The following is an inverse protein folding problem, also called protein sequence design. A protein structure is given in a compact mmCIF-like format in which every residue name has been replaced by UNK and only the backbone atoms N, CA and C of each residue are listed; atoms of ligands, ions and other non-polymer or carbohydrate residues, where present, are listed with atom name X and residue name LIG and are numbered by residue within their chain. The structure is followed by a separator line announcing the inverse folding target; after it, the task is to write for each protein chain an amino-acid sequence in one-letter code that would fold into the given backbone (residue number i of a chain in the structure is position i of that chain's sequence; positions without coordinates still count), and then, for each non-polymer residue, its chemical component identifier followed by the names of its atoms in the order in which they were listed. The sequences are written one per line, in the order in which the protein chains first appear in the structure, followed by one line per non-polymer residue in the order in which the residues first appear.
data_IF_503904622265
#
_entry.id   IF_503904622265
#
_cell.length_a   1.000
_cell.length_b   1.000
_cell.length_c   1.000
_cell.angle_alpha   90.00
_cell.angle_beta   90.00
_cell.angle_gamma   90.00
#
_symmetry.space_group_name_H-M   'P 1'
#
loop_
_entity.id
_entity.type
_entity.pdbx_description
1 polymer ?
#
# COMPACT_ATOMS: atom_id res chain seq x y z
N UNK A 1 -18.16 -13.02 -7.08
CA UNK A 1 -17.96 -12.31 -8.02
C UNK A 1 -17.34 -12.80 -9.32
N UNK A 2 -18.01 -12.67 -10.39
CA UNK A 2 -17.57 -13.11 -11.75
C UNK A 2 -16.66 -12.29 -12.93
N UNK A 3 -16.21 -12.50 -13.36
CA UNK A 3 -14.98 -11.44 -14.02
C UNK A 3 -15.40 -12.33 -15.52
N UNK A 4 -15.97 -11.16 -16.26
CA UNK A 4 -16.77 -11.77 -17.90
C UNK A 4 -15.70 -11.63 -18.56
N UNK A 5 -15.46 -10.28 -18.82
CA UNK A 5 -14.17 -9.83 -19.68
C UNK A 5 -13.27 -8.33 -19.21
N UNK A 6 -12.26 -8.05 -19.76
CA UNK A 6 -11.42 -7.42 -19.07
C UNK A 6 -10.18 -6.63 -19.93
N UNK A 7 -9.49 -5.64 -20.18
CA UNK A 7 -8.77 -4.99 -20.51
C UNK A 7 -7.98 -4.08 -19.38
N UNK A 8 -6.94 -3.25 -20.15
CA UNK A 8 -6.19 -2.36 -18.84
C UNK A 8 -7.18 -1.26 -18.85
N UNK A 9 -8.19 -0.95 -19.26
CA UNK A 9 -8.70 0.53 -19.01
C UNK A 9 -10.52 -0.04 -18.20
N UNK A 10 -10.60 -1.41 -18.42
CA UNK A 10 -12.03 -1.53 -18.08
C UNK A 10 -12.53 -3.07 -17.74
N UNK A 11 -13.48 -3.40 -17.13
CA UNK A 11 -13.43 -5.04 -16.48
C UNK A 11 -15.52 -4.64 -16.99
N UNK A 12 -15.93 -5.86 -17.36
CA UNK A 12 -17.57 -6.32 -17.13
C UNK A 12 -17.14 -7.24 -16.05
N UNK A 13 -18.10 -6.91 -15.46
CA UNK A 13 -18.03 -8.26 -13.62
C UNK A 13 -19.54 -8.49 -13.71
N UNK A 14 -19.80 -9.41 -13.60
CA UNK A 14 -21.18 -9.96 -12.56
C UNK A 14 -21.24 -9.93 -10.94
N UNK A 15 -21.77 -9.41 -10.29
CA UNK A 15 -22.12 -9.20 -9.16
C UNK A 15 -23.16 -9.24 -9.15
N UNK A 16 -23.39 -10.83 -7.61
CA UNK A 16 -24.33 -11.37 -7.23
C UNK A 16 -24.79 -10.04 -6.16
N UNK A 17 -26.29 -10.30 -5.95
CA UNK A 17 -27.09 -9.59 -4.60
C UNK A 17 -26.56 -9.17 -3.92
N UNK A 18 -25.88 -10.32 -3.13
CA UNK A 18 -25.19 -10.02 -1.99
C UNK A 18 -24.24 -9.13 -2.01
N UNK A 19 -23.19 -9.29 -3.06
CA UNK A 19 -21.69 -8.38 -3.52
C UNK A 19 -22.65 -7.27 -3.74
N UNK A 20 -23.34 -6.42 -3.92
CA UNK A 20 -23.75 -5.59 -4.61
C UNK A 20 -24.18 -4.65 -3.17
N UNK A 21 -25.05 -5.60 -2.39
CA UNK A 21 -25.66 -5.30 -1.49
C UNK A 21 -24.60 -5.19 -0.50
N UNK A 22 -23.58 -5.99 0.27
CA UNK A 22 -22.15 -5.29 0.76
C UNK A 22 -21.24 -4.46 0.33
N UNK A 23 -21.01 -3.87 -1.65
CA UNK A 23 -20.71 -2.58 -1.55
C UNK A 23 -21.16 -1.41 -1.35
N UNK A 24 -22.73 -1.56 -1.64
CA UNK A 24 -23.92 -0.16 -1.20
C UNK A 24 -23.29 0.13 -0.38
N UNK A 25 -23.29 -0.67 0.94
CA UNK A 25 -23.05 -0.33 2.30
C UNK A 25 -22.25 0.23 2.48
N UNK A 26 -20.96 -0.51 2.19
CA UNK A 26 -19.48 0.24 1.97
C UNK A 26 -19.61 1.28 1.55
N UNK A 27 -20.12 1.79 0.54
CA UNK A 27 -20.31 3.20 -0.10
C UNK A 27 -21.26 4.38 0.47
N UNK A 28 -21.69 3.81 1.17
CA UNK A 28 -22.92 4.63 1.88
C UNK A 28 -22.16 4.70 3.20
N UNK A 29 -21.50 3.68 3.94
CA UNK A 29 -20.72 4.15 5.14
C UNK A 29 -19.39 5.36 4.96
N UNK A 30 -18.86 5.15 3.91
CA UNK A 30 -18.22 5.82 3.22
C UNK A 30 -18.07 7.19 2.67
N UNK A 31 -19.69 7.35 2.30
CA UNK A 31 -20.07 8.39 2.01
C UNK A 31 -20.55 9.70 3.19
N UNK A 32 -21.39 8.64 4.66
CA UNK A 32 -21.48 9.54 5.48
C UNK A 32 -20.21 9.54 6.65
N UNK A 33 -19.36 8.84 6.56
CA UNK A 33 -18.35 9.15 7.93
C UNK A 33 -17.16 9.51 7.51
N UNK A 34 -16.44 9.68 6.08
CA UNK A 34 -14.99 9.48 5.62
C UNK A 34 -14.77 11.27 5.43
N UNK A 35 -14.24 12.03 5.73
CA UNK A 35 -13.69 13.33 5.79
C UNK A 35 -13.32 13.64 4.04
N UNK A 36 -14.37 14.64 3.26
CA UNK A 36 -13.89 14.94 2.08
C UNK A 36 -12.30 15.27 1.57
N UNK A 37 -11.41 15.76 2.18
CA UNK A 37 -10.07 16.15 1.78
C UNK A 37 -9.24 14.72 2.14
N UNK A 38 -9.69 13.78 2.74
CA UNK A 38 -8.93 12.95 3.11
C UNK A 38 -9.11 11.66 1.91
N UNK A 39 -10.41 11.63 1.83
CA UNK A 39 -10.93 10.27 0.78
C UNK A 39 -9.83 10.22 -1.03
N UNK A 40 -10.41 12.69 -1.47
CA UNK A 40 -9.78 12.20 -2.54
C UNK A 40 -8.46 11.93 -2.88
N UNK A 41 -7.10 12.37 -1.73
CA UNK A 41 -6.03 11.75 -1.58
C UNK A 41 -5.83 10.12 -1.78
N UNK A 42 -6.45 9.77 -1.17
CA UNK A 42 -6.12 8.01 -0.72
C UNK A 42 -6.48 7.48 -1.23
N UNK A 43 -7.94 7.28 -1.83
CA UNK A 43 -8.55 5.91 -2.82
C UNK A 43 -8.49 5.95 -4.03
N UNK A 44 -7.07 6.99 -4.52
CA UNK A 44 -6.56 7.26 -5.97
C UNK A 44 -7.81 7.67 -6.66
N UNK A 45 -8.07 9.00 -6.41
CA UNK A 45 -8.50 10.11 -7.48
C UNK A 45 -10.29 10.03 -7.46
N UNK A 46 -11.31 8.90 -7.23
CA UNK A 46 -12.55 8.79 -6.59
C UNK A 46 -12.95 9.86 -5.46
N UNK A 47 -13.71 10.93 -6.17
CA UNK A 47 -13.89 12.16 -5.12
C UNK A 47 -15.42 11.44 -4.32
N UNK A 48 -16.14 12.07 -3.25
CA UNK A 48 -16.89 11.69 -2.93
C UNK A 48 -18.38 11.91 -4.04
N UNK A 49 -18.51 13.13 -4.84
CA UNK A 49 -19.46 13.22 -5.23
C UNK A 49 -19.70 12.08 -6.46
N UNK A 50 -18.41 11.48 -6.82
CA UNK A 50 -18.36 9.92 -7.70
C UNK A 50 -18.26 9.02 -6.78
N UNK A 51 -18.21 8.83 -6.10
CA UNK A 51 -18.67 7.68 -4.69
C UNK A 51 -20.51 7.83 -4.80
N UNK A 52 -20.97 9.02 -4.33
CA UNK A 52 -22.40 9.61 -4.33
C UNK A 52 -23.08 8.87 -5.58
N UNK A 53 -22.54 9.13 -6.47
CA UNK A 53 -23.04 8.55 -7.82
C UNK A 53 -22.87 7.31 -7.86
N UNK A 54 -21.82 6.56 -7.85
CA UNK A 54 -21.75 5.18 -7.76
C UNK A 54 -22.71 4.36 -6.41
N UNK A 55 -22.87 4.89 -5.94
CA UNK A 55 -23.87 4.40 -4.37
C UNK A 55 -25.44 4.74 -4.98
N UNK A 56 -25.45 5.69 -5.73
CA UNK A 56 -27.11 6.06 -6.09
C UNK A 56 -26.73 4.95 -7.66
N UNK A 57 -26.20 4.67 -8.23
CA UNK A 57 -26.09 3.50 -9.23
C UNK A 57 -26.85 2.12 -8.63
N UNK A 58 -25.96 1.88 -7.86
CA UNK A 58 -26.17 0.52 -7.28
C UNK A 58 -28.04 0.86 -6.30
N UNK A 59 -27.89 1.93 -5.62
CA UNK A 59 -29.12 1.75 -5.03
C UNK A 59 -30.68 1.72 -5.96
N UNK A 60 -30.20 2.58 -7.08
CA UNK A 60 -31.47 2.61 -7.93
C UNK A 60 -31.20 1.31 -8.74
N UNK A 61 -30.46 0.24 -9.18
CA UNK A 61 -30.61 -0.90 -9.47
C UNK A 61 -30.87 -1.85 -8.36
N UNK A 62 -31.35 -1.33 -7.25
CA UNK A 62 -31.28 -2.29 -5.71
C UNK A 62 -32.48 -1.70 -5.45
N UNK A 63 -33.96 -2.16 -5.42
CA UNK A 63 -34.15 -3.54 -4.78
C UNK A 63 -34.90 -4.57 -5.98
N UNK A 64 -35.34 -4.13 -7.15
CA UNK A 64 -36.09 -4.91 -8.06
C UNK A 64 -35.67 -5.40 -9.24
N UNK A 65 -35.63 -6.76 -9.46
CA UNK A 65 -35.85 -8.01 -10.50
C UNK A 65 -36.02 -7.29 -12.20
N UNK A 66 -37.44 -6.18 -12.04
CA UNK A 66 -38.03 -5.80 -13.28
C UNK A 66 -38.34 -4.03 -13.25
N UNK A 67 -37.33 -3.67 -14.35
CA UNK A 67 -37.80 -2.91 -14.74
C UNK A 67 -38.15 -3.01 -16.52
N UNK A 68 -39.47 -2.35 -16.88
CA UNK A 68 -39.57 -2.34 -18.27
C UNK A 68 -38.98 -0.88 -18.70
N UNK A 69 -38.24 -0.83 -19.49
CA UNK A 69 -37.49 0.51 -20.34
C UNK A 69 -36.98 1.39 -19.39
N UNK A 70 -35.03 1.33 -19.42
CA UNK A 70 -34.66 1.87 -20.61
C UNK A 70 -34.22 3.61 -19.71
N UNK A 71 -34.09 3.89 -18.64
CA UNK A 71 -33.65 4.65 -17.88
C UNK A 71 -32.15 4.61 -17.65
N UNK A 72 -31.43 4.31 -18.44
CA UNK A 72 -30.11 3.55 -18.29
C UNK A 72 -29.04 5.18 -17.32
N UNK A 73 -29.21 4.65 -16.03
CA UNK A 73 -28.11 5.92 -15.27
C UNK A 73 -26.64 5.66 -15.97
N UNK A 74 -26.40 6.09 -16.75
CA UNK A 74 -24.74 6.30 -17.33
C UNK A 74 -24.02 7.34 -15.94
N UNK A 75 -23.32 6.45 -15.26
CA UNK A 75 -21.75 7.40 -15.00
C UNK A 75 -20.79 7.03 -16.10
N UNK A 76 -20.53 7.58 -17.46
CA UNK A 76 -20.14 7.14 -18.33
C UNK A 76 -18.23 6.70 -18.80
N UNK A 77 -18.40 7.61 -16.97
CA UNK A 77 -16.49 7.71 -16.16
C UNK A 77 -16.01 6.84 -15.54
N UNK A 78 -17.06 6.30 -14.74
CA UNK A 78 -16.60 4.82 -13.76
C UNK A 78 -17.33 4.13 -14.20
N UNK A 79 -18.93 3.60 -14.37
CA UNK A 79 -19.83 2.24 -14.11
C UNK A 79 -20.75 2.53 -15.25
N UNK A 80 -20.96 1.75 -16.06
CA UNK A 80 -22.24 1.77 -16.50
C UNK A 80 -23.00 -0.01 -16.56
N UNK A 81 -23.83 0.16 -15.87
CA UNK A 81 -24.82 -1.00 -16.11
C UNK A 81 -25.05 -1.53 -17.94
N UNK A 82 -24.99 -2.98 -17.50
CA UNK A 82 -24.64 -3.46 -18.92
C UNK A 82 -26.26 -4.41 -19.01
N UNK A 83 -26.50 -5.18 -18.15
CA UNK A 83 -27.39 -6.44 -18.02
C UNK A 83 -27.86 -6.81 -16.57
N UNK A 84 -28.71 -7.04 -16.18
CA UNK A 84 -29.40 -7.60 -15.05
C UNK A 84 -29.86 -8.94 -15.26
N UNK A 85 -29.69 -9.99 -14.74
CA UNK A 85 -29.84 -11.43 -15.13
C UNK A 85 -30.21 -11.74 -14.03
N UNK A 86 -30.75 -13.53 -14.09
CA UNK A 86 -31.42 -13.81 -12.67
C UNK A 86 -29.61 -14.23 -11.85
N UNK A 87 -28.83 -14.41 -12.53
CA UNK A 87 -27.74 -15.08 -11.33
C UNK A 87 -26.90 -13.76 -11.22
N UNK A 88 -27.50 -12.92 -11.49
CA UNK A 88 -27.01 -11.05 -10.80
C UNK A 88 -26.96 -10.12 -11.98
N UNK A 89 -26.33 -8.94 -11.59
CA UNK A 89 -26.09 -7.53 -12.49
C UNK A 89 -24.78 -7.48 -13.03
N UNK A 90 -24.88 -7.03 -13.89
CA UNK A 90 -23.33 -6.71 -14.97
C UNK A 90 -23.44 -5.56 -14.97
N UNK A 91 -22.23 -5.22 -14.79
CA UNK A 91 -21.49 -3.77 -15.06
C UNK A 91 -20.18 -3.69 -15.73
N UNK A 92 -19.84 -3.02 -16.74
CA UNK A 92 -18.48 -2.11 -16.96
C UNK A 92 -18.39 -1.24 -16.42
N UNK A 93 -17.37 -1.73 -15.65
CA UNK A 93 -16.42 -0.43 -14.70
C UNK A 93 -14.97 -0.37 -15.44
N UNK A 94 -14.73 1.07 -14.98
CA UNK A 94 -12.74 1.46 -15.70
C UNK A 94 -11.86 0.92 -14.33
N UNK A 95 -10.75 0.56 -14.62
CA UNK A 95 -10.03 0.81 -14.15
C UNK A 95 -9.48 1.36 -12.67
N UNK A 96 -10.34 2.70 -12.72
CA UNK A 96 -10.13 4.03 -11.83
C UNK A 96 -11.53 3.42 -10.50
N UNK A 97 -13.02 2.68 -11.15
CA UNK A 97 -13.43 2.78 -10.40
C UNK A 97 -13.38 1.54 -9.45
N UNK A 98 -12.53 0.33 -10.27
CA UNK A 98 -12.11 -1.05 -9.85
C UNK A 98 -11.29 -0.48 -8.27
N UNK A 99 -10.24 0.53 -8.60
CA UNK A 99 -9.21 0.60 -7.06
C UNK A 99 -9.89 1.68 -6.74
N UNK A 100 -10.85 2.16 -6.97
CA UNK A 100 -11.88 3.27 -5.55
C UNK A 100 -12.72 2.39 -4.76
N UNK A 101 -13.34 1.30 -5.32
CA UNK A 101 -14.30 0.26 -4.49
C UNK A 101 -13.16 -0.49 -4.09
N UNK A 102 -11.97 -0.81 -4.03
CA UNK A 102 -10.55 -1.70 -3.77
C UNK A 102 -10.65 -0.68 -2.59
N UNK A 103 -9.94 0.91 -2.72
CA UNK A 103 -9.69 1.81 -1.33
C UNK A 103 -10.88 1.81 -0.31
N UNK A 104 -12.28 1.65 -0.84
CA UNK A 104 -13.12 2.17 0.61
C UNK A 104 -13.32 0.75 0.97
N UNK A 105 -13.39 -0.27 0.54
CA UNK A 105 -13.19 -1.33 1.43
C UNK A 105 -12.25 -1.97 2.18
N UNK A 106 -10.59 -1.55 1.31
CA UNK A 106 -10.10 -1.66 2.48
C UNK A 106 -9.68 -0.30 3.86
N UNK A 107 -10.27 0.42 3.32
CA UNK A 107 -10.33 1.70 4.25
C UNK A 107 -11.12 1.73 5.65
N UNK A 108 -12.05 1.14 5.46
CA UNK A 108 -13.28 0.48 6.43
C UNK A 108 -12.81 -0.84 7.37
N UNK A 109 -12.15 -1.54 6.31
CA UNK A 109 -11.70 -2.98 6.84
C UNK A 109 -10.51 -2.62 7.84
N UNK A 110 -9.18 -1.85 6.77
CA UNK A 110 -7.74 -2.35 7.66
C UNK A 110 -7.86 -0.67 7.41
N UNK A 111 -8.10 0.14 7.35
CA UNK A 111 -7.39 1.13 7.03
C UNK A 111 -7.63 2.35 8.09
N UNK A 112 -7.37 3.98 8.21
CA UNK A 112 -7.48 4.42 9.34
C UNK A 112 -9.14 4.62 10.26
N UNK A 113 -10.09 4.17 8.81
CA UNK A 113 -11.21 4.45 9.45
C UNK A 113 -12.37 3.22 9.72
N UNK A 114 -11.03 2.11 10.05
CA UNK A 114 -11.17 0.95 9.83
C UNK A 114 -12.68 0.54 11.49
N UNK A 115 -13.32 -0.07 10.69
CA UNK A 115 -14.45 -0.26 11.71
C UNK A 115 -14.07 -1.66 12.40
N UNK A 116 -14.08 -1.47 13.96
CA UNK A 116 -14.03 -2.50 14.78
C UNK A 116 -14.91 -3.84 14.42
N UNK A 117 -14.47 -5.22 14.46
CA UNK A 117 -15.05 -6.31 14.18
C UNK A 117 -16.93 -6.14 14.75
N UNK A 118 -16.58 -6.01 16.00
CA UNK A 118 -18.10 -5.73 16.75
C UNK A 118 -18.92 -4.73 16.43
N UNK A 119 -18.74 -3.59 15.73
CA UNK A 119 -19.28 -2.32 14.85
C UNK A 119 -19.62 -2.65 13.88
N UNK A 120 -19.27 -3.95 13.27
CA UNK A 120 -18.96 -3.57 11.79
C UNK A 120 -20.25 -3.90 10.83
N UNK A 121 -21.01 -5.22 11.85
CA UNK A 121 -22.29 -5.54 11.47
C UNK A 121 -23.59 -4.79 12.15
N UNK A 122 -23.37 -3.81 12.96
CA UNK A 122 -24.33 -3.17 13.60
C UNK A 122 -24.38 -1.78 12.19
N UNK A 123 -23.13 -1.23 11.46
CA UNK A 123 -23.07 -0.25 10.46
C UNK A 123 -23.39 -0.70 8.76
N UNK A 124 -22.72 -1.73 8.52
CA UNK A 124 -22.49 -2.51 6.79
C UNK A 124 -23.78 -3.20 6.99
N UNK A 125 -24.34 -4.32 8.15
CA UNK A 125 -24.94 -5.04 8.31
C UNK A 125 -24.68 -6.46 7.70
N UNK A 126 -23.76 -6.78 7.45
CA UNK A 126 -22.80 -7.95 7.42
C UNK A 126 -21.57 -8.14 8.20
N UNK A 127 -21.09 -9.16 8.37
CA UNK A 127 -19.75 -9.48 8.61
C UNK A 127 -18.89 -9.03 7.84
N UNK A 128 -17.21 -8.93 9.00
CA UNK A 128 -16.39 -7.90 8.01
C UNK A 128 -15.61 -8.93 7.50
N UNK A 129 -15.43 -10.08 7.59
CA UNK A 129 -14.80 -11.04 6.46
C UNK A 129 -15.45 -11.25 4.89
N UNK A 130 -16.65 -10.95 4.92
CA UNK A 130 -17.57 -10.70 3.50
C UNK A 130 -17.19 -9.57 3.01
N UNK A 131 -16.51 -8.34 3.21
CA UNK A 131 -16.48 -7.22 2.64
C UNK A 131 -14.84 -7.78 2.37
N UNK A 132 -14.08 -8.31 3.55
CA UNK A 132 -12.82 -8.60 3.11
C UNK A 132 -12.68 -9.61 1.45
N UNK A 133 -13.45 -10.72 1.70
CA UNK A 133 -13.72 -11.62 0.96
C UNK A 133 -13.60 -10.79 -0.61
N UNK A 134 -14.36 -10.26 -0.59
CA UNK A 134 -14.79 -8.78 -1.71
C UNK A 134 -14.18 -8.04 -2.56
N UNK A 135 -13.13 -7.60 -1.29
CA UNK A 135 -11.92 -6.97 -1.50
C UNK A 135 -10.47 -8.22 -2.51
N UNK A 136 -10.84 -9.22 -1.43
CA UNK A 136 -9.95 -10.21 -2.12
C UNK A 136 -9.68 -10.66 -3.76
N UNK A 137 -11.11 -10.47 -4.04
CA UNK A 137 -11.97 -11.02 -5.22
C UNK A 137 -11.50 -9.97 -6.35
N UNK A 138 -12.07 -8.39 -5.94
CA UNK A 138 -11.52 -7.24 -6.72
C UNK A 138 -9.91 -7.32 -6.84
N UNK A 139 -9.12 -7.52 -6.25
CA UNK A 139 -7.52 -7.48 -5.84
C UNK A 139 -7.37 -8.59 -7.12
N UNK A 140 -7.66 -9.79 -6.34
CA UNK A 140 -7.28 -11.07 -7.53
C UNK A 140 -7.43 -11.64 -8.65
N UNK A 141 -8.98 -11.32 -8.96
CA UNK A 141 -9.78 -11.84 -10.22
C UNK A 141 -10.00 -10.89 -11.27
N UNK A 142 -9.24 -9.47 -10.65
CA UNK A 142 -9.29 -8.20 -11.61
C UNK A 142 -8.10 -7.49 -11.55
N UNK A 143 -8.15 -6.31 -10.71
CA UNK A 143 -7.40 -6.12 -10.19
C UNK A 143 -5.41 -6.19 -10.70
N UNK A 144 -5.15 -7.10 -10.49
CA UNK A 144 -4.50 -8.01 -10.48
C UNK A 144 -3.89 -8.16 -12.14
N UNK A 145 -5.08 -8.98 -12.96
CA UNK A 145 -5.09 -9.32 -14.14
C UNK A 145 -4.79 -8.00 -15.19
N UNK A 146 -5.41 -7.17 -14.70
CA UNK A 146 -5.20 -5.51 -15.21
C UNK A 146 -3.96 -4.74 -15.28
N UNK A 147 -3.65 -5.19 -14.24
CA UNK A 147 -2.17 -4.91 -13.81
C UNK A 147 -1.33 -5.42 -14.46
N UNK A 148 -1.27 -6.45 -15.03
CA UNK A 148 -0.20 -7.38 -15.61
C UNK A 148 0.06 -6.86 -16.22
N UNK A 149 2.12 -7.32 -16.24
CA UNK A 149 3.06 -6.47 -16.81
C UNK A 149 3.31 -5.03 -16.32
N UNK A 150 2.29 -4.34 -15.42
CA UNK A 150 2.79 -3.24 -14.94
C UNK A 150 4.18 -3.31 -13.64
N UNK A 151 4.66 -1.95 -13.69
CA UNK A 151 5.42 -2.02 -12.11
C UNK A 151 4.63 -2.09 -10.83
N UNK A 152 3.70 -1.80 -10.75
CA UNK A 152 3.08 -1.67 -9.77
C UNK A 152 2.57 -3.07 -9.35
N UNK A 153 2.44 -3.89 -10.68
CA UNK A 153 2.35 -5.80 -10.27
C UNK A 153 3.62 -6.54 -10.08
N UNK A 154 4.73 -5.88 -10.71
CA UNK A 154 5.64 -6.51 -10.43
C UNK A 154 5.95 -6.55 -9.16
N UNK A 155 6.19 -5.07 -8.39
CA UNK A 155 6.70 -4.94 -7.47
C UNK A 155 5.53 -5.52 -6.26
N UNK A 156 4.30 -5.78 -6.94
CA UNK A 156 3.76 -6.72 -5.48
C UNK A 156 4.08 -8.14 -5.42
N UNK A 157 3.82 -8.70 -6.75
CA UNK A 157 4.21 -9.94 -6.64
C UNK A 157 5.69 -10.78 -6.37
N UNK A 158 6.61 -9.18 -6.43
CA UNK A 158 7.87 -9.21 -5.93
C UNK A 158 8.06 -9.40 -4.07
N UNK A 159 7.01 -8.22 -4.08
CA UNK A 159 6.63 -8.17 -2.29
C UNK A 159 6.12 -9.41 -1.42
N UNK A 160 5.20 -9.90 -2.47
CA UNK A 160 4.80 -11.32 -1.81
C UNK A 160 5.39 -12.42 -2.08
N UNK A 161 6.13 -12.79 -2.96
CA UNK A 161 7.53 -13.59 -2.70
C UNK A 161 8.60 -13.24 -1.60
N UNK A 162 8.85 -11.93 -1.48
CA UNK A 162 10.07 -12.04 -0.35
C UNK A 162 9.20 -11.96 1.14
N UNK A 163 7.65 -11.97 1.41
CA UNK A 163 6.70 -11.81 2.39
C UNK A 163 6.91 -13.56 2.32
N UNK A 164 6.69 -14.19 2.14
CA UNK A 164 6.38 -15.65 2.24
C UNK A 164 7.64 -16.33 1.51
N UNK A 165 8.48 -16.40 0.81
CA UNK A 165 9.71 -17.15 0.91
C UNK A 165 11.07 -16.51 2.50
N UNK A 166 10.96 -15.27 2.20
CA UNK A 166 12.44 -15.52 3.33
C UNK A 166 11.73 -15.32 4.64
N UNK A 167 10.81 -14.73 5.04
CA UNK A 167 10.16 -14.20 6.45
C UNK A 167 9.03 -15.36 6.88
N UNK A 168 8.38 -16.13 6.42
CA UNK A 168 7.89 -17.42 6.44
C UNK A 168 7.10 -16.30 7.54
N UNK A 169 6.14 -15.66 7.04
CA UNK A 169 5.03 -14.73 8.35
C UNK A 169 3.44 -15.35 7.92
N UNK A 170 3.28 -16.35 8.30
CA UNK A 170 1.40 -16.35 8.37
C UNK A 170 0.73 -15.51 9.01
N UNK A 171 -0.16 -14.83 8.42
CA UNK A 171 -0.85 -13.79 9.28
C UNK A 171 -2.07 -14.46 10.38
N UNK A 172 -1.48 -15.57 10.97
CA UNK A 172 -2.16 -16.28 11.57
C UNK A 172 -1.16 -16.37 13.31
N UNK A 173 0.14 -16.29 12.61
CA UNK A 173 1.15 -16.86 13.68
C UNK A 173 1.32 -15.73 13.96
N UNK A 174 1.40 -14.44 13.45
CA UNK A 174 2.05 -13.05 13.41
C UNK A 174 1.35 -12.31 15.06
N UNK A 175 0.10 -12.78 15.47
CA UNK A 175 -0.48 -11.91 16.36
C UNK A 175 0.20 -11.76 17.57
N UNK A 176 1.09 -13.16 17.65
CA UNK A 176 1.90 -13.78 18.84
C UNK A 176 3.30 -13.57 18.77
N UNK A 177 4.33 -13.10 18.08
CA UNK A 177 5.06 -13.10 17.44
C UNK A 177 5.90 -12.01 18.42
N UNK A 178 6.98 -12.53 19.32
CA UNK A 178 7.87 -11.61 20.12
C UNK A 178 8.63 -10.64 19.98
N UNK A 179 8.59 -9.40 18.70
CA UNK A 179 9.58 -9.04 18.19
C UNK A 179 10.37 -8.69 19.29
N UNK A 180 12.32 -8.51 18.90
CA UNK A 180 12.84 -7.67 19.63
C UNK A 180 12.76 -6.31 19.73
N UNK A 181 12.17 -5.77 20.36
CA UNK A 181 12.25 -4.26 20.39
C UNK A 181 13.63 -3.78 20.39
N UNK A 182 14.39 -4.00 20.88
CA UNK A 182 16.00 -3.39 20.92
C UNK A 182 16.77 -3.70 19.20
N UNK A 183 16.06 -4.26 18.63
CA UNK A 183 17.05 -4.17 16.98
C UNK A 183 16.90 -2.88 16.75
N UNK A 184 18.07 -2.29 16.51
CA UNK A 184 17.74 -1.16 15.48
C UNK A 184 19.15 -1.13 14.49
N UNK A 185 18.87 -0.59 13.48
CA UNK A 185 19.94 -0.17 12.02
C UNK A 185 19.73 1.12 11.72
N UNK A 186 20.76 1.01 10.94
CA UNK A 186 21.37 2.27 10.04
C UNK A 186 21.58 1.73 9.11
N UNK A 187 20.69 2.23 8.23
CA UNK A 187 20.28 1.42 6.77
C UNK A 187 20.83 2.61 6.04
N UNK A 188 21.98 2.64 5.01
CA UNK A 188 22.79 4.09 4.46
C UNK A 188 22.30 3.60 2.58
N UNK A 189 22.17 4.37 1.99
CA UNK A 189 22.45 4.70 0.48
C UNK A 189 23.21 5.61 0.11
N UNK A 190 24.52 5.30 -0.31
CA UNK A 190 25.18 5.67 -0.64
C UNK A 190 25.15 6.90 -1.96
N UNK A 191 25.18 7.91 -1.85
CA UNK A 191 25.18 8.65 -3.78
C UNK A 191 26.32 9.09 -3.93
N UNK A 192 26.12 9.62 -5.14
CA UNK A 192 27.29 10.63 -5.57
C UNK A 192 27.99 11.68 -4.78
N UNK A 193 27.28 12.79 -4.36
CA UNK A 193 27.40 13.73 -3.33
C UNK A 193 26.70 13.71 -2.33
N UNK A 194 25.71 12.83 -1.89
CA UNK A 194 24.66 12.66 -0.70
C UNK A 194 24.92 11.05 0.46
N UNK A 195 24.23 11.19 1.26
CA UNK A 195 23.87 9.39 1.73
C UNK A 195 22.32 10.21 2.12
N UNK A 196 21.66 8.98 2.06
CA UNK A 196 20.14 8.84 2.28
C UNK A 196 20.55 7.75 3.40
N UNK A 197 20.40 8.38 4.92
CA UNK A 197 20.13 7.13 6.15
C UNK A 197 18.99 6.75 6.80
N UNK A 198 18.50 5.51 6.50
CA UNK A 198 17.05 4.88 7.52
C UNK A 198 17.53 4.78 8.84
N UNK A 199 17.09 5.37 9.65
CA UNK A 199 17.64 4.75 11.00
C UNK A 199 16.22 4.04 11.35
N UNK A 200 16.39 2.37 11.37
CA UNK A 200 14.88 1.78 11.73
C UNK A 200 15.24 1.09 13.00
N UNK A 201 14.20 0.94 13.53
CA UNK A 201 14.14 0.58 15.29
C UNK A 201 12.86 -0.44 15.20
N UNK A 202 13.09 -1.41 16.07
CA UNK A 202 11.31 -2.55 16.25
C UNK A 202 10.98 -1.18 17.01
N UNK A 203 9.32 -1.21 17.32
CA UNK A 203 8.73 -0.40 18.23
C UNK A 203 7.35 -1.31 18.29
N UNK A 204 6.61 -1.39 20.18
CA UNK A 204 6.03 -2.36 20.64
C UNK A 204 4.30 -2.28 20.01
N UNK A 205 3.70 -3.25 19.39
CA UNK A 205 2.77 -2.76 19.14
C UNK A 205 1.67 -2.53 20.10
N UNK A 206 1.97 -2.86 21.63
CA UNK A 206 1.02 -2.15 22.80
C UNK A 206 0.99 -0.59 22.74
N UNK A 207 1.81 -0.06 22.75
CA UNK A 207 2.03 1.42 22.60
C UNK A 207 0.97 2.00 21.20
N UNK A 208 0.68 1.39 20.45
CA UNK A 208 0.25 1.21 18.70
C UNK A 208 -1.24 0.82 18.76
N UNK A 209 -2.04 -0.03 19.02
CA UNK A 209 -2.83 -0.87 19.36
C UNK A 209 -3.72 -1.00 18.24
N UNK A 210 -3.45 -0.50 17.26
CA UNK A 210 -4.57 0.08 15.90
C UNK A 210 -3.58 -0.92 15.07
N UNK A 211 -2.43 -0.80 15.07
CA UNK A 211 -1.08 -1.52 13.74
C UNK A 211 -0.11 -2.65 14.32
N UNK A 212 -0.66 -3.89 13.89
CA UNK A 212 0.32 -5.14 14.68
C UNK A 212 1.93 -5.21 14.24
N UNK A 213 2.17 -3.70 13.59
CA UNK A 213 3.45 -4.18 13.27
C UNK A 213 4.17 -2.67 12.84
N UNK A 214 5.30 -2.49 13.98
CA UNK A 214 5.53 -0.67 13.11
C UNK A 214 7.41 -0.69 13.70
N UNK A 215 8.08 0.28 12.57
CA UNK A 215 9.38 0.61 12.94
C UNK A 215 9.50 1.57 12.90
N UNK A 216 10.16 2.58 14.03
CA UNK A 216 10.57 3.57 14.41
C UNK A 216 11.62 4.18 13.09
N UNK A 217 11.07 4.99 11.73
CA UNK A 217 12.07 5.13 10.78
C UNK A 217 12.30 6.58 10.61
N UNK A 218 13.88 6.82 11.13
CA UNK A 218 14.00 8.24 11.22
C UNK A 218 15.10 8.61 9.91
N UNK A 219 14.69 9.49 9.06
CA UNK A 219 15.44 9.65 7.49
C UNK A 219 16.23 11.37 7.77
N UNK A 220 17.91 11.28 7.28
CA UNK A 220 18.38 12.00 7.23
C UNK A 220 19.28 11.77 5.82
N UNK A 221 19.57 13.02 5.36
CA UNK A 221 20.60 13.19 4.21
C UNK A 221 21.69 14.44 4.83
N UNK A 222 22.60 13.45 4.83
CA UNK A 222 24.13 14.12 4.66
C UNK A 222 24.73 14.60 3.26
N UNK A 223 25.84 15.60 3.87
CA UNK A 223 26.34 15.77 2.22
C UNK A 223 28.37 14.69 2.90
N UNK A 224 28.40 14.67 4.41
CA UNK A 224 29.50 13.91 4.68
C UNK A 224 28.97 13.17 6.01
N UNK A 225 29.26 11.73 6.05
CA UNK A 225 29.31 11.11 6.65
C UNK A 225 30.15 11.47 8.07
N UNK A 226 31.43 11.77 7.80
CA UNK A 226 32.50 12.06 8.95
C UNK A 226 32.45 13.16 9.57
N UNK A 227 31.91 14.32 9.22
CA UNK A 227 31.65 15.25 9.72
C UNK A 227 29.99 15.69 10.23
N UNK A 228 29.39 14.53 10.17
CA UNK A 228 27.89 14.85 11.20
C UNK A 228 26.92 15.72 10.27
N UNK A 229 27.54 16.39 8.65
CA UNK A 229 26.96 17.75 8.49
C UNK A 229 25.72 16.97 7.77
N UNK A 230 24.52 17.53 8.25
CA UNK A 230 23.03 17.29 8.27
C UNK A 230 22.17 18.25 7.32
N UNK A 231 21.85 17.71 6.59
CA UNK A 231 20.89 18.38 5.28
C UNK A 231 19.48 18.92 5.69
N UNK A 232 18.66 17.33 5.85
CA UNK A 232 17.60 17.55 6.32
C UNK A 232 17.54 15.88 7.12
N UNK A 233 16.50 16.17 8.04
CA UNK A 233 15.84 14.85 9.14
C UNK A 233 14.35 15.13 9.30
N UNK A 234 13.73 14.11 8.86
CA UNK A 234 12.58 13.57 9.25
C UNK A 234 12.08 13.33 10.76
N UNK A 235 10.48 13.34 11.38
CA UNK A 235 10.46 13.06 12.65
C UNK A 235 10.62 11.75 12.84
N UNK A 236 11.25 10.81 14.00
CA UNK A 236 10.68 9.56 13.94
C UNK A 236 9.21 9.51 13.59
N UNK A 237 9.22 8.62 12.68
CA UNK A 237 7.67 7.79 12.73
C UNK A 237 7.17 6.27 12.52
N UNK A 238 6.31 5.82 13.03
CA UNK A 238 6.17 4.34 13.13
C UNK A 238 5.50 4.42 11.47
N UNK A 239 6.35 3.52 10.82
CA UNK A 239 6.17 2.60 9.58
C UNK A 239 5.80 1.33 9.48
N UNK A 240 4.72 0.09 8.58
CA UNK A 240 4.22 -0.73 8.88
C UNK A 240 5.89 -1.21 7.83
N UNK A 241 6.10 -2.53 8.61
CA UNK A 241 7.36 -3.43 8.31
C UNK A 241 7.12 -3.87 6.43
N UNK A 242 5.76 -4.11 6.10
CA UNK A 242 5.15 -4.24 5.13
C UNK A 242 5.88 -3.55 3.86
N UNK A 243 5.74 -2.31 4.74
CA UNK A 243 6.36 -1.07 3.85
C UNK A 243 7.81 -0.83 3.21
N UNK A 244 8.55 -1.80 4.13
CA UNK A 244 9.70 -1.43 4.23
C UNK A 244 9.93 -2.77 3.27
N UNK A 245 9.68 -4.31 3.62
CA UNK A 245 9.58 -5.17 2.50
C UNK A 245 8.98 -4.55 0.83
N UNK A 246 8.21 -3.77 0.92
CA UNK A 246 7.61 -3.36 -0.32
C UNK A 246 8.50 -2.05 -1.03
N UNK A 247 9.28 -2.08 -0.24
CA UNK A 247 10.64 -0.89 -0.98
C UNK A 247 12.15 -1.61 -1.33
N UNK A 248 12.30 -3.21 -0.47
CA UNK A 248 13.04 -3.48 -1.12
C UNK A 248 12.49 -4.45 -2.56
N UNK A 249 11.19 -4.94 -2.42
CA UNK A 249 11.05 -5.55 -3.78
C UNK A 249 10.83 -4.56 -4.91
N UNK A 250 10.58 -3.13 -4.87
CA UNK A 250 11.14 -2.11 -5.70
C UNK A 250 12.12 -1.91 -6.13
N UNK A 251 13.45 -1.35 -5.09
CA UNK A 251 14.39 -1.42 -5.81
C UNK A 251 15.34 -2.84 -6.18
N UNK A 252 14.93 -4.28 -5.87
CA UNK A 252 15.52 -5.52 -6.37
C UNK A 252 14.74 -5.69 -7.73
N UNK A 253 14.17 -4.99 -8.05
CA UNK A 253 13.19 -4.85 -9.59
C UNK A 253 14.29 -3.84 -10.37
N UNK A 254 13.92 -2.72 -9.88
CA UNK A 254 14.50 -1.47 -10.70
C UNK A 254 16.32 -1.87 -11.04
N UNK A 255 17.10 -2.59 -9.60
CA UNK A 255 18.56 -2.47 -10.62
C UNK A 255 18.65 -3.88 -10.95
N UNK A 256 18.23 -5.04 -11.10
CA UNK A 256 17.46 -6.12 -12.10
C UNK A 256 17.31 -5.75 -13.37
N UNK A 257 16.91 -4.25 -14.05
CA UNK A 257 16.55 -4.02 -15.04
C UNK A 257 14.74 -4.70 -15.92
N UNK A 258 14.13 -5.27 -14.60
CA UNK A 258 13.12 -5.82 -15.18
C UNK A 258 11.76 -5.07 -14.85
N UNK A 259 11.86 -3.79 -14.85
CA UNK A 259 10.87 -2.82 -15.14
C UNK A 259 11.79 -1.75 -16.33
N UNK A 260 11.14 -1.15 -17.31
CA UNK A 260 11.67 -0.21 -18.07
C UNK A 260 11.96 1.11 -17.54
N UNK A 261 12.42 1.95 -18.62
CA UNK A 261 12.72 3.53 -17.82
C UNK A 261 11.52 4.21 -18.29
N UNK A 262 10.75 4.37 -19.07
CA UNK A 262 9.69 5.01 -19.14
C UNK A 262 8.50 4.52 -18.12
N UNK A 263 8.11 3.45 -17.46
CA UNK A 263 6.93 3.18 -16.82
C UNK A 263 7.80 3.53 -15.16
N UNK A 264 9.07 3.98 -15.13
CA UNK A 264 9.96 4.28 -13.76
C UNK A 264 10.34 5.18 -13.90
N UNK A 265 9.69 6.33 -14.58
CA UNK A 265 9.65 7.78 -14.89
C UNK A 265 8.12 8.33 -14.24
N UNK A 266 7.45 7.46 -14.03
CA UNK A 266 6.26 7.71 -14.31
C UNK A 266 5.71 6.79 -12.10
N UNK A 267 6.60 5.62 -12.34
CA UNK A 267 6.66 5.55 -10.75
C UNK A 267 7.17 6.23 -9.96
N UNK A 268 6.62 6.72 -9.13
CA UNK A 268 6.79 7.43 -7.38
C UNK A 268 6.62 6.30 -6.39
N UNK A 269 7.75 5.87 -5.41
CA UNK A 269 7.70 5.43 -4.21
C UNK A 269 6.93 6.33 -3.19
N UNK A 270 5.93 6.40 -2.93
CA UNK A 270 5.13 6.97 -1.66
C UNK A 270 5.23 6.28 -0.30
N UNK A 271 6.03 6.68 0.93
CA UNK A 271 5.52 6.55 1.83
C UNK A 271 5.06 7.51 3.10
N UNK A 272 4.32 7.38 3.46
CA UNK A 272 3.44 8.43 4.50
C UNK A 272 1.96 7.54 5.34
N UNK A 273 1.88 8.55 6.25
CA UNK A 273 0.26 8.21 6.77
C UNK A 273 -0.64 8.67 5.34
N UNK A 274 -1.84 7.96 5.10
CA UNK A 274 -2.62 8.19 4.37
C UNK A 274 -3.08 9.49 4.73
N UNK A 275 -3.04 10.03 5.79
CA UNK A 275 -4.01 11.44 6.62
C UNK A 275 -3.02 12.97 6.48
N UNK A 276 -1.68 12.75 6.11
CA UNK A 276 -0.51 13.59 6.03
C UNK A 276 -0.27 13.94 4.92
N UNK A 277 0.39 14.89 4.45
CA UNK A 277 1.62 14.89 3.55
C UNK A 277 2.69 13.96 3.70
N UNK A 278 3.04 13.28 2.59
CA UNK A 278 4.00 12.13 2.76
C UNK A 278 5.15 12.38 3.47
N UNK A 279 5.28 11.33 4.22
CA UNK A 279 6.48 11.22 4.97
C UNK A 279 7.80 11.22 3.83
N UNK A 280 7.78 10.68 2.76
CA UNK A 280 8.88 10.63 1.82
C UNK A 280 8.38 10.12 0.53
N UNK A 281 9.17 10.28 -0.89
CA UNK A 281 8.88 10.02 -1.70
C UNK A 281 10.22 9.68 -2.53
N UNK A 282 10.48 8.17 -3.31
CA UNK A 282 11.47 8.05 -3.88
C UNK A 282 11.41 7.51 -4.93
N UNK A 283 11.93 7.91 -6.11
CA UNK A 283 12.21 7.49 -7.28
C UNK A 283 13.44 6.99 -7.79
N UNK A 284 13.54 5.89 -8.86
CA UNK A 284 14.71 5.58 -9.54
C UNK A 284 14.46 5.42 -10.87
N UNK A 285 15.79 5.57 -11.75
CA UNK A 285 15.42 5.68 -12.60
C UNK A 285 16.82 5.06 -13.19
N UNK A 286 16.97 3.69 -14.26
CA UNK A 286 18.32 3.45 -14.40
C UNK A 286 18.70 4.69 -15.36
N UNK A 287 19.95 4.98 -15.21
CA UNK A 287 20.79 6.12 -16.19
C UNK A 287 22.27 5.49 -16.78
N UNK A 288 22.41 5.43 -17.91
CA UNK A 288 23.59 5.34 -18.88
C UNK A 288 24.14 6.06 -18.59
N UNK A 289 25.65 6.26 -17.69
CA UNK A 289 26.45 7.05 -17.39
C UNK A 289 27.80 6.02 -17.90
N UNK A 290 28.07 6.17 -19.51
CA UNK A 290 29.43 5.66 -19.96
C UNK A 290 29.26 4.13 -19.56
N UNK A 291 30.26 3.58 -19.11
CA UNK A 291 30.33 1.97 -18.96
C UNK A 291 30.01 1.27 -17.40
N UNK A 292 29.26 2.31 -16.51
CA UNK A 292 28.68 2.00 -14.89
C UNK A 292 27.31 2.17 -15.19
N UNK A 293 26.71 0.86 -14.48
CA UNK A 293 25.28 0.88 -14.27
C UNK A 293 25.05 2.25 -12.96
N UNK A 294 24.78 3.24 -13.30
CA UNK A 294 24.82 4.09 -12.13
C UNK A 294 22.93 4.29 -12.53
N UNK A 295 22.32 4.38 -11.31
CA UNK A 295 20.67 4.49 -11.01
C UNK A 295 20.57 6.54 -10.73
N UNK A 296 19.61 7.11 -11.36
CA UNK A 296 19.29 8.62 -10.57
C UNK A 296 18.41 8.05 -9.46
N UNK A 297 18.61 9.31 -8.51
CA UNK A 297 17.70 9.01 -7.11
C UNK A 297 16.67 9.98 -7.34
N UNK A 298 15.74 10.12 -7.11
CA UNK A 298 14.89 11.37 -6.89
C UNK A 298 14.05 11.45 -5.69
N UNK A 299 14.87 11.98 -4.23
CA UNK A 299 13.99 11.17 -3.09
C UNK A 299 13.57 12.80 -2.47
N UNK A 300 12.35 13.30 -2.08
CA UNK A 300 12.10 14.16 -1.61
C UNK A 300 11.37 13.73 -0.19
N UNK A 301 11.80 14.61 1.09
CA UNK A 301 11.41 14.30 2.20
C UNK A 301 10.39 15.42 2.76
N UNK A 302 9.87 15.09 3.90
CA UNK A 302 9.12 16.20 4.70
C UNK A 302 10.15 16.48 5.70
N UNK A 303 10.15 17.37 5.88
CA UNK A 303 11.12 17.81 7.13
C UNK A 303 10.49 18.22 8.39
N UNK A 304 11.55 18.35 9.68
CA UNK A 304 10.90 17.98 11.05
C UNK A 304 10.02 19.75 11.37
N UNK A 305 11.49 21.05 11.02
CA UNK A 305 11.23 22.45 11.05
C UNK A 305 10.61 23.71 9.82
N UNK A 306 9.09 23.18 9.94
CA UNK A 306 8.29 24.30 9.16
C UNK A 306 8.02 25.37 10.59
N UNK A 307 8.71 26.45 10.99
CA UNK A 307 8.18 27.46 11.00
C UNK A 307 8.66 28.65 10.24
N UNK A 308 9.14 28.62 9.13
CA UNK A 308 8.95 29.77 8.22
C UNK A 308 9.14 29.79 6.67
N UNK A 309 8.70 28.42 6.21
CA UNK A 309 8.31 27.93 4.28
C UNK A 309 7.86 26.84 4.37
N UNK A 310 6.63 27.23 3.75
CA UNK A 310 5.59 26.45 2.98
C UNK A 310 5.01 25.38 3.35
N UNK A 311 3.92 25.37 4.53
CA UNK A 311 3.39 24.19 5.23
C UNK A 311 3.18 23.30 4.38
N UNK A 312 3.91 22.14 4.32
CA UNK A 312 3.71 20.83 3.26
C UNK A 312 4.78 20.54 2.41
N UNK A 313 5.94 21.40 2.10
CA UNK A 313 6.49 21.24 1.06
C UNK A 313 7.85 20.14 1.49
N UNK A 314 7.99 19.50 0.54
CA UNK A 314 8.93 18.23 0.19
C UNK A 314 9.99 19.23 -0.07
N UNK A 315 11.44 18.59 0.82
CA UNK A 315 12.81 19.16 0.05
C UNK A 315 13.16 18.01 -0.35
N UNK A 316 13.29 18.36 -1.92
CA UNK A 316 14.07 17.23 -2.54
C UNK A 316 15.55 17.12 -3.53
N UNK A 317 15.80 16.22 -3.54
CA UNK A 317 17.53 15.86 -3.85
C UNK A 317 17.15 15.07 -5.30
N UNK A 318 18.13 15.18 -5.92
CA UNK A 318 18.25 15.04 -7.21
C UNK A 318 19.86 14.18 -7.23
N UNK A 319 20.26 12.76 -7.16
CA UNK A 319 21.49 12.61 -7.22
C UNK A 319 21.44 11.20 -7.96
N UNK A 320 23.04 10.35 -7.90
CA UNK A 320 23.04 8.88 -8.70
C UNK A 320 23.71 8.33 -7.08
N UNK A 321 23.00 7.24 -7.67
CA UNK A 321 23.81 5.66 -6.94
C UNK A 321 24.06 4.49 -8.03
N UNK A 322 25.04 4.01 -7.15
CA UNK A 322 25.65 2.58 -8.38
C UNK A 322 24.53 1.70 -7.48
N UNK A 323 24.42 0.64 -8.83
CA UNK A 323 23.89 -0.57 -8.51
C UNK A 323 24.29 -1.35 -7.19
N UNK A 324 25.79 -1.36 -6.69
CA UNK A 324 26.04 -1.90 -5.39
C UNK A 324 25.88 -1.33 -4.42
N UNK A 325 25.98 0.01 -4.35
CA UNK A 325 25.29 0.76 -3.13
C UNK A 325 24.01 0.26 -2.68
N UNK A 326 23.23 0.52 -3.37
CA UNK A 326 21.51 0.02 -3.76
C UNK A 326 21.82 -1.14 -3.60
N UNK A 327 22.24 -2.03 -3.83
CA UNK A 327 22.39 -3.41 -3.01
C UNK A 327 22.72 -3.81 -1.51
N UNK A 328 23.86 -2.87 -1.47
CA UNK A 328 23.79 -2.70 0.06
C UNK A 328 23.02 -2.05 1.26
N UNK A 329 22.15 -1.11 0.86
CA UNK A 329 21.29 -0.81 1.30
C UNK A 329 19.48 -1.62 1.33
N UNK A 330 19.55 -2.36 0.29
CA UNK A 330 18.49 -3.31 0.25
C UNK A 330 19.54 -4.47 1.61
N UNK A 331 20.78 -4.73 1.23
CA UNK A 331 20.83 -5.68 1.92
C UNK A 331 20.35 -5.61 3.98
N UNK A 332 20.68 -4.49 4.06
CA UNK A 332 20.77 -4.09 5.21
C UNK A 332 19.69 -3.83 5.61
N UNK A 333 18.51 -3.60 5.25
CA UNK A 333 16.87 -3.30 5.09
C UNK A 333 16.54 -4.77 5.30
N UNK A 334 16.89 -5.81 4.87
CA UNK A 334 16.44 -7.31 4.79
C UNK A 334 17.09 -7.91 5.95
N UNK A 335 18.45 -7.37 6.38
CA UNK A 335 19.17 -8.02 7.87
C UNK A 335 18.73 -7.46 8.57
N UNK A 336 17.76 -6.04 8.86
CA UNK A 336 16.87 -5.49 9.94
C UNK A 336 15.39 -6.17 10.34
N UNK A 337 15.23 -6.97 8.91
CA UNK A 337 13.79 -7.47 9.26
C UNK A 337 13.80 -8.84 9.38
N UNK A 338 15.30 -9.37 9.25
CA UNK A 338 15.02 -10.97 9.41
C UNK A 338 16.13 -10.98 11.03
N UNK A 339 16.74 -9.82 11.22
CA UNK A 339 17.09 -10.21 13.07
C UNK A 339 15.54 -9.67 13.78
N UNK A 340 14.55 -8.81 13.83
CA UNK A 340 13.65 -8.76 13.97
C UNK A 340 12.54 -10.29 14.33
N UNK A 341 12.39 -10.64 13.12
CA UNK A 341 12.05 -11.84 13.13
C UNK A 341 12.48 -13.09 13.75
N UNK A 342 13.98 -13.27 13.35
CA UNK A 342 15.03 -14.12 14.24
C UNK A 342 15.26 -14.27 15.71
N UNK A 343 15.39 -13.19 16.49
CA UNK A 343 15.17 -13.04 17.60
C UNK A 343 14.37 -14.09 18.38
N UNK A 344 12.75 -14.27 17.78
CA UNK A 344 12.04 -15.07 18.30
C UNK A 344 12.63 -16.64 18.43
N UNK A 345 13.23 -16.88 17.14
CA UNK A 345 13.76 -18.54 17.00
C UNK A 345 14.52 -19.04 18.23
N UNK A 346 15.55 -17.90 18.56
CA UNK A 346 16.31 -18.15 19.70
C UNK A 346 16.07 -17.95 20.82
N UNK A 347 14.66 -17.18 21.05
CA UNK A 347 14.53 -17.54 22.64
C UNK A 347 13.39 -18.76 22.31
N UNK A 348 13.07 -19.26 21.97
CA UNK A 348 12.17 -20.91 21.65
C UNK A 348 13.60 -22.14 21.63
N UNK A 349 14.59 -21.69 21.87
CA UNK A 349 15.85 -22.96 21.62
C UNK A 349 15.92 -22.73 22.86
N UNK A 350 15.66 -21.51 23.63
CA UNK A 350 16.32 -20.90 25.16
C UNK A 350 14.99 -21.61 26.52
N UNK A 351 14.52 -21.97 25.76
CA UNK A 351 13.02 -22.29 26.72
C UNK A 351 12.51 -24.10 26.24
N UNK A 352 13.52 -24.81 25.45
CA UNK A 352 13.18 -25.68 24.93
C UNK A 352 14.18 -26.86 26.00
N UNK A 353 14.54 -26.65 27.41
CA UNK A 353 15.74 -27.46 28.62
C UNK A 353 14.89 -27.47 29.53
N UNK A 354 13.93 -28.48 29.38
CA UNK A 354 13.03 -28.99 30.54
C UNK A 354 12.73 -30.63 30.22
N UNK A 355 13.98 -31.01 30.37
CA UNK A 355 14.81 -32.80 30.76
C UNK A 355 13.20 -33.70 30.76
N UNK A 356 12.98 -34.46 30.17
CA UNK A 356 12.62 -35.92 30.48
C UNK A 356 11.57 -36.76 31.71
N UNK A 357 10.35 -36.73 31.63
CA UNK A 357 9.87 -38.09 32.57
C UNK A 357 9.26 -38.80 31.13
#
# INVERSE_FOLDING_TARGET
MKVIDFNRQSAKIQFSIDELTILKNILFEASQNLDLCDIQKRINDIDKDEVDRLLKIIEIVYPYRFYPDSTILHNENLVRLTQITEEGIIFNLTYRALIGFRGYINELCHGMYAIKEADFQSRISFEKFRAVSLLDSINMDVVKKMEEGTPSFLIFHRWIEIKNYHLNFSEKQTKDLPFDLNVRRKCILKLNSNYLMFYIKGVSPKKHPTMLYHGGLLIAVSSDLEQYRLYIKSRGQAIKYDRLIHLVAYLELVITSKLNKADLEEYIWTIGTPQQTPLFKLQVIPKEFGDREEMKINFKLLPNNQEEIGKGELLEIEDTASVSDIKLFISSICSFICELVSSVSDRHSKYGGFNEV
#
